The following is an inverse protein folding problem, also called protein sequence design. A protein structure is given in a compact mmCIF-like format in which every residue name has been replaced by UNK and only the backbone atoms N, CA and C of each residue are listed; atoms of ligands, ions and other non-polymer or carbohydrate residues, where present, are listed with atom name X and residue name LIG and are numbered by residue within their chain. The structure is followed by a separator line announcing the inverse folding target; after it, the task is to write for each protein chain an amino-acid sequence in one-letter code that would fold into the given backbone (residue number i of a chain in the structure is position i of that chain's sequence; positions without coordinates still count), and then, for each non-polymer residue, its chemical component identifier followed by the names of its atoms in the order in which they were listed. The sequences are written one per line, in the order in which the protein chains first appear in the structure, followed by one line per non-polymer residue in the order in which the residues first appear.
data_IF_349225792067
#
_entry.id   IF_349225792067
#
_cell.length_a   1.000
_cell.length_b   1.000
_cell.length_c   1.000
_cell.angle_alpha   90.00
_cell.angle_beta   90.00
_cell.angle_gamma   90.00
#
_symmetry.space_group_name_H-M   'P 1'
#
loop_
_entity.id
_entity.type
_entity.pdbx_description
1 polymer ?
#
# COMPACT_ATOMS: atom_id res chain seq x y z
N UNK A 1 22.02 15.36 -23.35
CA UNK A 1 21.98 16.37 -22.40
C UNK A 1 20.80 15.99 -21.43
N UNK A 2 19.46 15.89 -21.62
CA UNK A 2 18.61 15.00 -20.82
C UNK A 2 19.09 14.73 -19.91
N UNK A 3 19.87 13.75 -19.44
CA UNK A 3 20.69 13.26 -18.17
C UNK A 3 21.51 13.61 -17.48
N UNK A 4 21.31 15.13 -17.90
CA UNK A 4 22.67 16.06 -17.10
C UNK A 4 21.83 16.77 -16.35
N UNK A 5 22.52 17.11 -14.95
CA UNK A 5 22.06 17.34 -13.71
C UNK A 5 21.87 18.93 -13.98
N UNK A 6 20.45 19.17 -13.41
CA UNK A 6 19.51 20.80 -13.56
C UNK A 6 19.26 20.85 -15.19
N UNK A 7 19.63 20.13 -16.42
CA UNK A 7 19.28 20.18 -17.54
C UNK A 7 17.63 20.59 -17.92
N UNK A 8 17.42 21.93 -18.04
CA UNK A 8 15.89 21.78 -18.40
C UNK A 8 15.47 22.41 -19.48
N UNK A 9 14.72 22.22 -20.68
CA UNK A 9 14.42 22.75 -21.97
C UNK A 9 13.92 24.37 -21.81
N UNK A 10 14.37 25.12 -22.01
CA UNK A 10 14.05 26.61 -21.92
C UNK A 10 12.85 27.17 -22.70
N UNK A 11 11.66 26.77 -22.41
CA UNK A 11 10.47 26.75 -23.02
C UNK A 11 9.44 28.07 -22.42
N UNK A 12 9.80 29.21 -23.35
CA UNK A 12 9.06 30.24 -22.62
C UNK A 12 7.59 29.81 -22.92
N UNK A 13 6.82 30.37 -21.43
CA UNK A 13 5.39 31.05 -21.01
C UNK A 13 4.64 29.55 -21.52
N UNK A 14 4.22 29.34 -20.27
CA UNK A 14 2.83 28.62 -20.07
C UNK A 14 2.87 26.66 -19.28
N UNK A 15 3.83 26.78 -18.21
CA UNK A 15 3.48 25.83 -17.71
C UNK A 15 3.85 25.83 -16.17
N UNK A 16 2.96 26.37 -15.24
CA UNK A 16 3.36 26.36 -13.21
C UNK A 16 4.26 25.41 -12.99
N UNK A 17 4.70 24.21 -13.65
CA UNK A 17 4.96 23.33 -12.74
C UNK A 17 6.73 24.01 -13.22
N UNK A 18 7.84 24.08 -12.46
CA UNK A 18 9.32 24.48 -12.64
C UNK A 18 10.14 22.83 -12.27
N UNK A 19 9.91 21.70 -12.65
CA UNK A 19 10.85 20.68 -12.12
C UNK A 19 12.20 20.86 -11.47
N UNK A 20 12.73 20.17 -10.66
CA UNK A 20 14.25 20.85 -10.40
C UNK A 20 15.30 20.33 -11.78
N UNK A 21 15.02 19.47 -12.49
CA UNK A 21 15.91 19.31 -13.56
C UNK A 21 16.35 17.64 -13.40
N UNK A 22 16.37 17.42 -11.94
CA UNK A 22 17.30 16.22 -11.92
C UNK A 22 16.72 14.77 -12.13
N UNK A 23 15.51 14.51 -11.86
CA UNK A 23 15.01 13.24 -12.41
C UNK A 23 15.44 12.80 -12.97
N UNK A 24 15.52 12.80 -14.52
CA UNK A 24 16.38 11.69 -15.20
C UNK A 24 18.05 11.73 -15.10
N UNK A 25 18.93 12.37 -14.17
CA UNK A 25 19.71 12.19 -13.49
C UNK A 25 20.07 11.49 -12.83
N UNK A 26 18.89 11.61 -11.68
CA UNK A 26 19.20 10.37 -10.81
C UNK A 26 18.66 9.07 -11.19
N UNK A 27 18.02 9.55 -12.31
CA UNK A 27 17.16 7.87 -12.71
C UNK A 27 18.77 7.02 -13.70
N UNK A 28 19.09 7.94 -14.60
CA UNK A 28 20.46 7.13 -15.04
C UNK A 28 21.84 6.75 -14.01
N UNK A 29 21.44 7.58 -13.17
CA UNK A 29 22.60 6.74 -11.75
C UNK A 29 22.38 5.91 -11.38
N UNK A 30 20.79 5.75 -10.74
CA UNK A 30 20.40 4.33 -10.89
C UNK A 30 20.63 3.24 -11.55
N UNK A 31 20.49 3.27 -12.51
CA UNK A 31 20.86 2.55 -14.33
C UNK A 31 21.90 2.26 -14.02
N UNK A 32 22.80 3.17 -13.96
CA UNK A 32 24.34 2.85 -14.25
C UNK A 32 25.02 1.89 -12.47
N UNK A 33 24.44 2.43 -11.35
CA UNK A 33 25.08 1.58 -10.51
C UNK A 33 24.33 0.23 -10.53
N UNK A 34 23.14 -0.29 -11.33
CA UNK A 34 22.75 -1.38 -11.28
C UNK A 34 23.60 -1.80 -12.48
N UNK A 35 24.62 -1.34 -13.30
CA UNK A 35 25.30 -2.21 -14.27
C UNK A 35 24.48 -1.57 -15.70
N UNK A 36 23.48 -0.94 -15.38
CA UNK A 36 22.53 -1.52 -16.61
C UNK A 36 22.86 -0.02 -17.83
N UNK A 37 21.58 0.03 -18.55
CA UNK A 37 21.82 1.40 -19.89
C UNK A 37 20.70 1.71 -20.19
N UNK A 38 20.33 3.17 -19.72
CA UNK A 38 19.27 3.86 -20.60
C UNK A 38 18.91 4.68 -21.94
N UNK A 39 18.71 4.73 -22.62
CA UNK A 39 18.72 5.15 -23.65
C UNK A 39 17.36 5.80 -24.03
N UNK A 40 17.10 7.34 -24.76
CA UNK A 40 15.99 7.96 -25.00
C UNK A 40 16.33 8.16 -26.87
N UNK A 41 14.74 7.99 -27.04
CA UNK A 41 14.57 7.92 -28.65
C UNK A 41 13.77 9.43 -28.44
N UNK A 42 13.12 10.00 -29.35
CA UNK A 42 12.45 11.67 -28.62
C UNK A 42 12.20 12.12 -30.12
N UNK A 43 11.19 12.73 -30.79
CA UNK A 43 10.70 13.26 -31.95
C UNK A 43 9.26 14.45 -31.79
N UNK A 44 10.01 15.81 -31.31
CA UNK A 44 9.39 16.59 -31.19
C UNK A 44 7.64 16.98 -32.13
N UNK A 45 6.08 16.70 -31.17
CA UNK A 45 4.99 16.50 -31.84
C UNK A 45 4.82 15.19 -31.99
N UNK A 46 5.58 13.81 -31.85
CA UNK A 46 5.49 12.72 -31.45
C UNK A 46 5.11 11.73 -30.32
N UNK A 47 6.04 12.29 -29.37
CA UNK A 47 6.77 11.80 -28.21
C UNK A 47 7.76 11.05 -28.29
N UNK A 48 8.20 10.60 -27.05
CA UNK A 48 9.31 10.00 -26.80
C UNK A 48 9.05 8.90 -26.06
N UNK A 49 10.60 7.81 -26.60
CA UNK A 49 10.62 6.09 -26.17
C UNK A 49 11.63 6.37 -25.33
N UNK A 50 11.32 5.79 -24.05
CA UNK A 50 12.94 5.67 -22.94
C UNK A 50 12.96 3.68 -22.97
N UNK A 51 14.50 3.29 -23.16
CA UNK A 51 14.50 2.36 -22.88
C UNK A 51 15.29 2.22 -21.50
N UNK A 52 15.25 1.55 -21.18
CA UNK A 52 16.37 0.75 -19.89
C UNK A 52 16.53 -0.76 -19.91
N UNK A 53 17.89 -0.81 -19.77
CA UNK A 53 18.23 -2.47 -19.46
C UNK A 53 19.04 -2.46 -18.35
N UNK A 54 18.78 -3.60 -17.53
CA UNK A 54 19.37 -3.68 -16.62
C UNK A 54 19.79 -5.17 -16.59
N UNK A 55 21.03 -5.69 -16.21
CA UNK A 55 21.26 -6.77 -16.01
C UNK A 55 20.68 -7.31 -14.97
N UNK A 56 19.91 -8.46 -14.86
CA UNK A 56 19.64 -9.33 -13.73
C UNK A 56 19.60 -10.29 -13.50
N UNK A 57 20.93 -11.16 -12.34
CA UNK A 57 21.15 -12.72 -11.85
C UNK A 57 19.71 -13.16 -11.86
N UNK A 58 19.88 -14.29 -12.92
CA UNK A 58 18.72 -15.25 -12.65
C UNK A 58 19.00 -15.97 -11.49
N UNK A 59 18.02 -15.68 -10.23
CA UNK A 59 17.66 -16.16 -9.09
C UNK A 59 18.08 -18.47 -9.36
N UNK A 60 18.76 -18.97 -8.64
CA UNK A 60 19.01 -20.51 -9.00
C UNK A 60 18.23 -21.38 -8.22
N UNK A 61 17.38 -20.45 -7.07
CA UNK A 61 15.85 -20.88 -6.59
C UNK A 61 15.16 -19.81 -7.34
N UNK A 62 14.80 -20.56 -8.41
CA UNK A 62 13.03 -19.78 -8.45
C UNK A 62 12.57 -20.60 -7.40
N UNK A 63 11.66 -19.78 -5.98
CA UNK A 63 10.83 -19.95 -5.44
C UNK A 63 9.86 -20.70 -6.51
N UNK A 64 10.22 -21.91 -6.82
CA UNK A 64 9.28 -23.03 -7.31
C UNK A 64 8.32 -22.62 -6.19
N UNK A 65 7.00 -22.45 -7.02
CA UNK A 65 5.71 -22.14 -6.58
C UNK A 65 6.04 -23.78 -5.51
N UNK A 66 6.13 -23.58 -4.42
CA UNK A 66 5.51 -24.67 -3.35
C UNK A 66 4.17 -24.67 -3.94
N UNK A 67 4.17 -25.98 -4.73
CA UNK A 67 2.59 -26.51 -4.78
C UNK A 67 1.71 -25.77 -4.09
N UNK A 68 0.42 -24.86 -4.69
CA UNK A 68 -0.32 -24.60 -3.35
C UNK A 68 -0.93 -25.57 -3.41
N UNK A 69 -0.75 -26.34 -2.29
CA UNK A 69 -1.35 -27.32 -1.83
C UNK A 69 -2.67 -26.94 -1.46
N UNK A 70 -3.76 -26.95 -2.39
CA UNK A 70 -5.00 -26.76 -2.57
C UNK A 70 -5.65 -25.70 -1.12
N UNK A 71 -5.17 -24.71 -0.84
CA UNK A 71 -5.62 -24.07 0.46
C UNK A 71 -6.96 -23.82 -0.53
N UNK A 72 -8.26 -24.27 0.51
CA UNK A 72 -9.49 -24.02 0.48
C UNK A 72 -9.40 -22.33 0.40
N UNK A 73 -9.64 -21.94 -0.65
CA UNK A 73 -10.00 -20.68 -0.63
C UNK A 73 -10.74 -19.83 0.45
N UNK A 74 -10.35 -19.13 1.00
CA UNK A 74 -11.14 -18.30 1.99
C UNK A 74 -12.06 -17.83 1.42
N UNK A 75 -13.52 -18.09 2.48
CA UNK A 75 -14.73 -17.48 1.72
C UNK A 75 -14.61 -16.34 2.84
N UNK A 76 -14.52 -15.11 2.27
CA UNK A 76 -14.56 -13.88 1.94
C UNK A 76 -15.50 -13.06 2.24
N UNK A 77 -17.07 -13.80 1.51
CA UNK A 77 -17.91 -13.45 1.34
C UNK A 77 -19.08 -12.87 3.00
N UNK A 78 -19.51 -11.41 3.45
CA UNK A 78 -20.05 -11.09 4.47
C UNK A 78 -19.23 -10.49 5.71
N UNK A 79 -17.62 -11.23 5.40
CA UNK A 79 -16.96 -10.27 6.45
C UNK A 79 -16.69 -8.66 6.22
N UNK A 80 -16.97 -7.99 7.90
CA UNK A 80 -17.40 -6.80 8.02
C UNK A 80 -15.96 -5.86 8.59
N UNK A 81 -15.61 -5.33 7.03
CA UNK A 81 -14.44 -4.15 6.50
C UNK A 81 -14.28 -3.37 7.28
N UNK A 82 -13.70 -2.59 8.06
CA UNK A 82 -12.56 -1.54 8.55
C UNK A 82 -12.16 -0.34 8.04
N UNK A 83 -12.29 -0.01 6.26
CA UNK A 83 -11.18 0.70 5.79
C UNK A 83 -10.72 2.44 6.28
N UNK A 84 -9.47 2.73 7.15
CA UNK A 84 -8.83 3.67 6.91
C UNK A 84 -7.91 4.36 5.66
N UNK A 85 -8.31 5.01 5.23
CA UNK A 85 -7.27 5.48 3.99
C UNK A 85 -8.12 6.83 3.63
N UNK A 86 -7.41 8.01 3.77
CA UNK A 86 -7.20 8.99 3.47
C UNK A 86 -7.37 9.91 2.04
N UNK A 87 -6.86 8.80 0.98
CA UNK A 87 -6.79 9.23 -0.44
C UNK A 87 -8.12 8.35 -1.30
N UNK A 88 -9.12 9.13 -1.54
CA UNK A 88 -10.25 8.67 -2.21
C UNK A 88 -10.06 7.83 -3.19
N UNK A 89 -9.04 8.18 -4.20
CA UNK A 89 -8.78 6.89 -5.11
C UNK A 89 -8.50 5.36 -4.41
N UNK A 90 -7.35 5.76 -3.99
CA UNK A 90 -6.81 4.16 -3.08
C UNK A 90 -8.18 4.04 -2.75
N UNK A 91 -8.80 4.47 -1.65
CA UNK A 91 -10.17 3.99 -0.92
C UNK A 91 -11.20 3.44 -1.90
N UNK A 92 -11.52 3.95 -2.85
CA UNK A 92 -12.20 3.61 -3.62
C UNK A 92 -11.90 2.00 -4.75
N UNK A 93 -10.68 2.07 -4.75
CA UNK A 93 -9.65 0.85 -5.67
C UNK A 93 -10.22 -0.08 -4.50
N UNK A 94 -9.72 -0.10 -3.35
CA UNK A 94 -9.84 -0.94 -1.91
C UNK A 94 -11.36 -1.20 -1.82
N UNK A 95 -12.03 -0.44 -1.84
CA UNK A 95 -13.56 -0.66 -1.69
C UNK A 95 -13.73 -1.48 -2.72
N UNK A 96 -13.81 -1.14 -4.00
CA UNK A 96 -13.96 -2.23 -5.16
C UNK A 96 -13.72 -3.60 -4.78
N UNK A 97 -12.28 -3.68 -4.63
CA UNK A 97 -11.68 -4.93 -4.89
C UNK A 97 -12.32 -5.97 -3.29
N UNK A 98 -12.66 -5.03 -2.49
CA UNK A 98 -12.92 -6.07 -1.62
C UNK A 98 -14.22 -6.26 -1.53
N UNK A 99 -15.55 -5.50 -1.81
CA UNK A 99 -16.88 -5.88 -2.25
C UNK A 99 -16.99 -7.12 -3.32
N UNK A 100 -16.20 -7.04 -4.50
CA UNK A 100 -15.87 -7.81 -5.62
C UNK A 100 -15.88 -9.01 -4.57
N UNK A 101 -15.13 -9.43 -3.62
CA UNK A 101 -14.82 -10.78 -3.11
C UNK A 101 -15.84 -10.80 -2.10
N UNK A 102 -17.44 -10.02 -1.90
CA UNK A 102 -18.49 -10.17 -1.39
C UNK A 102 -18.40 -9.67 0.27
N UNK A 103 -17.23 -9.24 0.85
CA UNK A 103 -16.94 -8.03 1.84
C UNK A 103 -17.96 -6.93 1.80
N UNK A 104 -18.36 -6.81 3.25
CA UNK A 104 -18.83 -5.53 3.57
C UNK A 104 -17.67 -4.47 3.98
N UNK A 105 -17.55 -3.24 3.40
CA UNK A 105 -16.70 -2.36 3.59
C UNK A 105 -17.23 -1.03 4.42
N UNK A 106 -16.84 -0.45 5.28
CA UNK A 106 -16.65 0.49 6.01
C UNK A 106 -16.04 1.31 5.84
N UNK A 107 -15.55 2.18 5.02
CA UNK A 107 -15.12 3.48 4.49
C UNK A 107 -14.92 4.66 6.02
N UNK A 108 -13.39 4.97 5.55
CA UNK A 108 -13.24 6.48 6.90
C UNK A 108 -12.45 7.05 6.12
N UNK A 109 -11.99 8.30 6.18
CA UNK A 109 -10.90 9.15 5.66
C UNK A 109 -9.60 9.48 6.20
N UNK A 110 -9.96 8.98 7.79
CA UNK A 110 -8.66 9.42 8.48
C UNK A 110 -8.64 8.77 9.87
N UNK A 111 -7.54 8.32 10.78
CA UNK A 111 -7.63 7.90 11.92
C UNK A 111 -8.84 8.14 13.43
N UNK A 112 -8.86 9.29 12.97
CA UNK A 112 -10.13 9.90 14.42
C UNK A 112 -11.46 9.36 13.70
N UNK A 113 -11.23 9.32 12.78
CA UNK A 113 -13.00 8.75 12.02
C UNK A 113 -13.12 7.12 11.97
N UNK A 114 -12.08 6.80 12.02
CA UNK A 114 -11.82 5.45 11.97
C UNK A 114 -12.10 4.83 13.46
N UNK A 115 -11.21 5.28 14.45
CA UNK A 115 -11.69 4.98 15.93
C UNK A 115 -13.15 5.11 16.38
N UNK A 116 -13.65 6.82 15.97
CA UNK A 116 -15.23 6.91 16.30
C UNK A 116 -15.83 5.99 15.75
N UNK A 117 -15.38 5.75 14.20
CA UNK A 117 -16.34 4.30 13.45
C UNK A 117 -16.24 3.25 14.84
N UNK A 118 -15.61 3.00 15.25
CA UNK A 118 -14.95 1.51 15.99
C UNK A 118 -15.91 1.52 17.00
N UNK A 119 -15.62 2.86 18.07
CA UNK A 119 -16.33 2.82 19.05
C UNK A 119 -17.93 2.90 19.03
N UNK A 120 -18.32 3.56 18.10
CA UNK A 120 -19.92 3.75 17.61
C UNK A 120 -20.71 2.77 17.53
N UNK A 121 -19.77 1.76 16.93
CA UNK A 121 -20.56 0.15 16.41
C UNK A 121 -20.40 -0.73 17.43
N UNK A 122 -21.45 -1.75 17.68
CA UNK A 122 -21.47 -2.62 18.58
C UNK A 122 -20.23 -3.16 18.50
N UNK A 123 -20.09 -4.30 19.72
CA UNK A 123 -18.44 -4.77 19.62
C UNK A 123 -18.94 -6.25 19.01
N UNK A 124 -18.20 -6.25 18.20
CA UNK A 124 -17.85 -7.55 16.84
C UNK A 124 -18.76 -7.32 15.86
N UNK A 125 -18.92 -6.24 15.53
CA UNK A 125 -19.67 -6.07 14.07
C UNK A 125 -18.24 -5.53 12.95
N UNK A 126 -17.62 -5.66 13.39
CA UNK A 126 -16.23 -5.75 12.18
C UNK A 126 -14.75 -7.26 12.44
N UNK A 127 -14.81 -7.65 11.43
CA UNK A 127 -14.08 -8.55 11.59
C UNK A 127 -12.47 -8.60 11.30
N UNK A 128 -12.36 -7.23 10.92
CA UNK A 128 -10.87 -7.08 10.59
C UNK A 128 -11.04 -5.57 10.14
N UNK A 129 -9.86 -4.72 10.76
CA UNK A 129 -9.13 -2.97 10.07
C UNK A 129 -8.18 -3.29 8.98
N UNK A 130 -8.40 -2.64 7.85
CA UNK A 130 -7.37 -2.31 6.87
C UNK A 130 -7.06 -0.95 7.33
N UNK A 131 -6.05 -0.41 7.97
CA UNK A 131 -5.19 0.89 7.99
C UNK A 131 -4.18 1.04 7.13
N UNK A 132 -4.85 1.99 6.85
CA UNK A 132 -2.97 3.54 6.07
C UNK A 132 -2.28 3.69 7.47
N UNK A 133 -1.12 3.48 6.76
CA UNK A 133 -0.51 4.29 8.04
C UNK A 133 -0.35 5.89 8.06
N UNK A 134 -0.29 6.22 6.69
CA UNK A 134 0.33 7.45 6.50
C UNK A 134 -1.62 8.29 6.44
N UNK A 135 -2.04 9.12 7.48
CA UNK A 135 -2.86 9.63 7.09
C UNK A 135 -2.95 10.96 8.13
N UNK A 136 -3.62 12.27 7.64
CA UNK A 136 -3.47 13.52 7.99
C UNK A 136 -4.27 13.16 9.79
N UNK A 137 -4.08 14.42 10.88
CA UNK A 137 -4.89 15.00 12.24
C UNK A 137 -4.06 13.13 12.73
N UNK A 138 -4.42 12.07 12.65
CA UNK A 138 -4.54 10.57 13.60
C UNK A 138 -4.06 9.80 12.79
N UNK A 139 -2.26 9.03 12.75
CA UNK A 139 -1.80 8.59 11.93
C UNK A 139 -2.11 6.83 12.42
N UNK A 140 -2.19 5.94 11.11
CA UNK A 140 -2.95 4.55 11.41
C UNK A 140 -1.96 3.50 12.87
N UNK A 141 -0.35 4.22 13.34
CA UNK A 141 -0.46 3.79 14.43
C UNK A 141 -1.04 4.04 15.32
N UNK A 142 -1.05 5.51 15.55
CA UNK A 142 -1.94 5.88 16.78
C UNK A 142 -3.67 5.47 16.94
N UNK A 143 -3.76 5.79 16.03
CA UNK A 143 -5.72 4.88 15.79
C UNK A 143 -5.12 3.21 16.14
N UNK A 144 -4.29 3.18 16.03
CA UNK A 144 -4.09 1.35 16.74
C UNK A 144 -4.29 1.26 17.83
N UNK A 145 -3.07 2.24 18.49
CA UNK A 145 -2.87 1.92 19.74
C UNK A 145 -4.04 2.46 20.46
N UNK A 146 -4.71 3.34 20.18
CA UNK A 146 -6.25 3.83 20.61
C UNK A 146 -7.38 2.53 20.74
N UNK A 147 -7.27 1.97 19.28
CA UNK A 147 -8.43 0.79 19.91
C UNK A 147 -8.18 0.02 20.51
N UNK A 148 -6.60 -0.69 20.58
CA UNK A 148 -5.96 -1.80 20.96
C UNK A 148 -6.30 -1.26 23.18
N UNK A 149 -6.26 -0.22 23.39
CA UNK A 149 -6.36 0.80 24.68
C UNK A 149 -7.52 0.55 25.19
N UNK A 150 -8.66 0.90 24.15
CA UNK A 150 -10.17 1.06 24.75
C UNK A 150 -10.67 0.09 26.07
N UNK A 151 -11.15 0.84 26.69
CA UNK A 151 -11.51 0.02 27.88
C UNK A 151 -12.73 -0.73 28.01
N UNK A 152 -13.40 -0.30 27.21
CA UNK A 152 -15.06 -0.92 27.06
C UNK A 152 -15.22 -1.95 25.64
N UNK A 153 -13.85 -2.11 24.82
CA UNK A 153 -14.02 -2.56 23.82
C UNK A 153 -13.08 -3.78 24.07
N UNK A 154 -13.48 -4.95 24.23
CA UNK A 154 -12.65 -6.23 24.32
C UNK A 154 -12.19 -6.60 22.98
N UNK A 155 -12.93 -6.33 21.73
CA UNK A 155 -13.15 -6.97 20.41
C UNK A 155 -11.57 -6.08 19.85
N UNK A 156 -11.66 -4.81 20.74
CA UNK A 156 -10.41 -3.85 19.97
C UNK A 156 -8.93 -4.25 20.28
N UNK A 157 -8.84 -5.34 21.20
CA UNK A 157 -7.50 -6.22 21.26
C UNK A 157 -7.26 -7.71 20.66
N UNK A 158 -8.31 -7.75 20.01
CA UNK A 158 -8.35 -8.84 19.21
C UNK A 158 -8.69 -9.09 17.75
N UNK A 159 -9.19 -7.50 17.80
CA UNK A 159 -9.59 -7.82 15.66
C UNK A 159 -8.20 -7.51 15.09
N UNK A 160 -8.04 -8.33 14.44
CA UNK A 160 -7.41 -8.50 13.06
C UNK A 160 -6.90 -6.55 12.49
N UNK A 161 -5.92 -6.19 12.68
CA UNK A 161 -5.42 -4.97 12.18
C UNK A 161 -4.22 -4.80 11.30
N UNK A 162 -4.66 -5.12 9.90
CA UNK A 162 -3.67 -5.03 8.76
C UNK A 162 -3.38 -3.49 8.01
N UNK A 163 -1.73 -3.30 8.47
CA UNK A 163 -1.38 -2.32 7.56
C UNK A 163 -1.11 -2.07 6.33
N UNK A 164 -1.23 -1.26 6.04
CA UNK A 164 -1.79 -1.25 4.13
C UNK A 164 -0.71 0.21 4.47
N UNK A 165 0.73 -0.34 3.34
CA UNK A 165 1.63 0.67 3.63
C UNK A 165 2.04 0.70 1.76
N UNK A 166 2.71 2.05 1.80
CA UNK A 166 3.09 2.45 0.07
C UNK A 166 4.55 1.25 -0.13
N UNK A 167 5.11 1.84 0.86
CA UNK A 167 6.53 0.28 1.04
C UNK A 167 6.68 -0.57 2.57
N UNK A 168 7.02 -1.75 1.90
CA UNK A 168 7.02 -2.96 2.46
C UNK A 168 8.42 -2.96 3.37
N UNK A 169 8.82 -2.00 3.69
CA UNK A 169 11.09 -1.90 4.63
C UNK A 169 10.38 -2.52 6.01
N UNK A 170 11.52 -3.25 5.82
CA UNK A 170 11.58 -3.72 7.30
C UNK A 170 11.49 -2.65 9.01
N UNK A 171 11.88 -1.58 8.61
CA UNK A 171 11.87 -0.65 9.75
C UNK A 171 9.98 -0.16 9.91
N UNK A 172 9.14 -0.17 8.76
CA UNK A 172 7.57 -0.05 8.85
C UNK A 172 6.61 -0.85 9.50
N UNK A 173 7.67 -2.37 8.82
CA UNK A 173 6.38 -3.53 9.42
C UNK A 173 6.83 -3.36 10.71
N UNK A 174 8.35 -3.23 11.31
CA UNK A 174 8.27 -3.21 13.33
C UNK A 174 7.59 -2.22 14.08
N UNK A 175 7.58 -1.05 13.17
CA UNK A 175 6.90 0.41 13.94
C UNK A 175 4.99 -0.71 14.25
N UNK A 176 4.90 -0.69 13.10
CA UNK A 176 3.38 -1.44 12.88
C UNK A 176 3.04 -2.45 14.06
N UNK A 177 4.16 -3.65 14.26
CA UNK A 177 3.89 -4.28 15.06
C UNK A 177 3.63 -3.76 16.61
N UNK A 178 4.58 -2.83 16.86
CA UNK A 178 5.21 -2.12 17.98
C UNK A 178 3.57 -1.22 18.33
N UNK A 179 3.39 -0.80 17.20
CA UNK A 179 1.96 -0.04 17.68
C UNK A 179 0.44 -1.52 17.87
N UNK A 180 0.93 -2.89 17.67
CA UNK A 180 -0.23 -3.28 17.70
C UNK A 180 -1.18 -4.20 16.63
N UNK A 181 -0.58 -3.54 15.64
CA UNK A 181 -1.09 -4.25 14.12
C UNK A 181 -0.45 -6.10 14.02
N UNK A 182 -1.48 -6.23 13.09
CA UNK A 182 -1.03 -7.66 13.22
C UNK A 182 0.21 -7.92 11.88
N UNK A 183 -0.23 -7.90 10.71
CA UNK A 183 0.19 -7.30 9.61
C UNK A 183 0.44 -6.60 8.62
N UNK A 184 0.82 -6.90 7.31
CA UNK A 184 0.77 -5.49 6.77
C UNK A 184 0.68 -6.27 5.24
N UNK A 185 0.19 -5.19 4.28
CA UNK A 185 -0.40 -5.44 3.10
C UNK A 185 0.76 -3.94 2.08
N UNK A 186 1.13 -4.39 0.95
CA UNK A 186 1.36 -3.07 0.07
C UNK A 186 0.14 -2.38 -0.84
N UNK A 187 0.33 -1.06 -0.89
CA UNK A 187 -0.70 -0.67 -1.69
C UNK A 187 0.00 -0.81 -2.99
N UNK A 188 -0.84 -0.84 -4.14
CA UNK A 188 -2.60 -0.86 -4.27
C UNK A 188 -2.47 -2.25 -3.71
N UNK A 189 -3.69 -2.51 -2.51
CA UNK A 189 -4.05 -3.85 -2.13
C UNK A 189 -4.01 -5.53 -3.21
N UNK A 190 -3.02 -5.45 -3.17
CA UNK A 190 -3.28 -7.18 -3.81
C UNK A 190 -4.29 -8.20 -2.90
N UNK A 191 -5.01 -8.93 -2.94
CA UNK A 191 -6.36 -9.71 -3.11
C UNK A 191 -5.56 -11.14 -2.70
N UNK A 192 -4.67 -11.63 -3.11
CA UNK A 192 -4.18 -12.76 -2.98
C UNK A 192 -3.05 -12.68 -1.77
N UNK A 193 -2.61 -11.42 -1.88
CA UNK A 193 -1.36 -11.50 -0.38
C UNK A 193 -2.26 -10.81 0.79
N UNK A 194 -3.64 -10.25 0.41
CA UNK A 194 -4.54 -10.21 1.34
C UNK A 194 -5.13 -11.47 2.40
N UNK A 195 -5.65 -11.98 0.62
CA UNK A 195 -6.09 -13.70 1.68
C UNK A 195 -4.97 -14.06 2.09
N UNK A 196 -4.10 -14.58 1.83
CA UNK A 196 -3.39 -15.02 2.39
C UNK A 196 -2.58 -14.61 3.53
N UNK A 197 -2.82 -13.54 4.14
CA UNK A 197 -2.42 -12.55 5.35
C UNK A 197 -3.90 -13.21 6.23
N UNK A 198 -5.24 -12.68 5.98
CA UNK A 198 -6.27 -13.18 6.52
C UNK A 198 -6.52 -14.05 7.26
N UNK A 199 -6.21 -15.26 6.14
CA UNK A 199 -6.02 -17.03 6.35
C UNK A 199 -5.69 -17.23 8.07
N UNK A 200 -4.17 -16.24 8.49
CA UNK A 200 -3.69 -16.45 9.32
C UNK A 200 -4.53 -16.28 10.67
N UNK A 201 -5.56 -15.24 10.30
CA UNK A 201 -6.00 -14.47 11.72
C UNK A 201 -7.60 -15.06 11.80
N UNK A 202 -8.23 -15.11 10.89
CA UNK A 202 -9.39 -15.17 10.89
C UNK A 202 -9.99 -17.13 10.28
N UNK A 203 -9.04 -17.77 10.39
CA UNK A 203 -9.42 -19.53 10.25
C UNK A 203 -8.61 -19.88 11.66
N UNK A 204 -10.13 -20.03 12.37
CA UNK A 204 -10.16 -20.30 14.14
C UNK A 204 -10.89 -21.99 13.63
#
# INVERSE_FOLDING_TARGET
RIFDEFSQENSGARTSYKGTGLGMAIAKKYVDLMGGKIEVSSRQGIGSTFTVEIPLRIAEHVLTDKKEKSRKDMDLHGLHVLLAEDNDLNAELAVDLLEEKGMIVTRTADGKSALAQFCNTAPGTFDLILMDIMMPEMNGYETTKAIRNLPDRPDGKEIPIIAMTANAFAEDRKKAMEAGMNDHVAKPVDMKVLTAVLQKYLEK
#
